data_IF_637166592275
#
_entry.id   IF_637166592275
#
_cell.length_a   1.000
_cell.length_b   1.000
_cell.length_c   1.000
_cell.angle_alpha   90.00
_cell.angle_beta   90.00
_cell.angle_gamma   90.00
#
_symmetry.space_group_name_H-M   'P 1'
#
loop_
_entity.id
_entity.type
_entity.pdbx_description
1 polymer ?
#
# COMPACT_ATOMS: atom_id res chain seq x y z
N UNK A 1 24.00 -1.30 16.85
CA UNK A 1 24.96 -0.54 16.92
C UNK A 1 24.70 0.73 16.22
N UNK A 2 23.64 0.64 14.80
CA UNK A 2 23.84 1.51 13.71
C UNK A 2 22.86 2.63 14.51
N UNK A 3 21.86 2.07 15.21
CA UNK A 3 20.58 3.25 16.35
C UNK A 3 21.34 3.81 17.50
N UNK A 4 22.31 3.14 18.32
CA UNK A 4 22.67 3.69 19.54
C UNK A 4 22.86 5.15 19.43
N UNK A 5 22.11 5.79 20.82
CA UNK A 5 22.31 7.37 20.66
C UNK A 5 20.92 8.04 19.79
N UNK A 6 20.03 7.35 18.81
CA UNK A 6 18.81 7.85 18.46
C UNK A 6 17.51 8.12 18.73
N UNK A 7 17.31 7.67 20.18
CA UNK A 7 16.84 7.34 21.04
C UNK A 7 14.93 6.63 20.30
N UNK A 8 15.57 5.62 19.03
CA UNK A 8 14.61 4.85 18.59
C UNK A 8 14.76 3.46 19.01
N UNK A 9 13.17 3.07 19.30
CA UNK A 9 13.00 1.34 19.90
C UNK A 9 13.34 0.74 19.17
N UNK A 10 14.36 -0.31 19.89
CA UNK A 10 14.58 -0.98 18.61
C UNK A 10 13.51 -2.58 19.07
N UNK A 11 12.99 -3.19 17.90
CA UNK A 11 12.39 -4.64 18.46
C UNK A 11 13.01 -5.27 17.81
N UNK A 12 12.88 -6.79 18.48
CA UNK A 12 13.75 -8.09 17.53
C UNK A 12 12.95 -8.65 16.83
N UNK A 13 12.66 -9.24 16.19
CA UNK A 13 11.42 -9.28 15.58
C UNK A 13 12.01 -11.54 15.51
N UNK A 14 11.16 -12.49 14.96
CA UNK A 14 11.73 -14.00 14.25
C UNK A 14 11.85 -13.46 12.97
N UNK A 15 13.12 -14.44 13.11
CA UNK A 15 14.09 -14.34 11.32
C UNK A 15 12.78 -15.16 10.59
N UNK A 16 12.12 -15.86 10.97
CA UNK A 16 11.27 -17.06 10.27
C UNK A 16 9.63 -15.88 9.29
N UNK A 17 9.68 -14.83 9.17
CA UNK A 17 8.60 -14.16 9.15
C UNK A 17 8.79 -14.06 7.27
N UNK A 18 7.90 -14.41 6.70
CA UNK A 18 7.76 -14.41 5.59
C UNK A 18 7.61 -12.95 4.80
N UNK A 19 7.04 -12.04 5.50
CA UNK A 19 6.86 -10.92 4.84
C UNK A 19 7.32 -9.56 5.95
N UNK A 20 7.83 -8.36 5.18
CA UNK A 20 7.46 -7.82 6.50
C UNK A 20 6.00 -7.19 7.15
N UNK A 21 5.43 -7.14 6.73
CA UNK A 21 3.96 -6.94 7.62
C UNK A 21 3.63 -8.00 8.40
N UNK A 22 4.41 -9.46 8.47
CA UNK A 22 3.90 -10.36 9.77
C UNK A 22 5.42 -9.67 10.71
N UNK A 23 6.49 -9.48 10.39
CA UNK A 23 7.38 -8.58 11.41
C UNK A 23 6.78 -7.34 12.06
N UNK A 24 6.14 -6.48 11.42
CA UNK A 24 5.12 -5.29 11.85
C UNK A 24 4.03 -6.15 12.78
N UNK A 25 3.26 -7.17 12.61
CA UNK A 25 2.04 -7.69 13.99
C UNK A 25 2.90 -7.66 14.74
N UNK A 26 4.33 -8.46 14.51
CA UNK A 26 4.87 -9.15 16.07
C UNK A 26 5.29 -7.31 16.88
N UNK A 27 6.19 -6.48 16.10
CA UNK A 27 6.52 -5.38 16.47
C UNK A 27 5.38 -4.94 17.63
N UNK A 28 4.14 -4.94 16.79
CA UNK A 28 2.68 -4.25 17.39
C UNK A 28 2.52 -4.55 18.94
N UNK A 29 2.34 -6.25 18.63
CA UNK A 29 2.24 -7.62 19.23
C UNK A 29 2.91 -7.29 21.09
N UNK A 30 4.55 -7.08 20.83
CA UNK A 30 5.68 -6.78 21.38
C UNK A 30 5.26 -5.65 22.03
N UNK A 31 5.17 -4.52 21.33
CA UNK A 31 5.36 -3.44 22.12
C UNK A 31 3.55 -2.85 23.04
N UNK A 32 2.86 -3.85 22.58
CA UNK A 32 1.35 -4.00 23.48
C UNK A 32 0.74 -2.76 23.19
N UNK A 33 0.70 -2.23 21.27
CA UNK A 33 -0.78 -1.53 21.12
C UNK A 33 -1.70 -1.40 20.86
N UNK A 34 -2.11 -0.67 21.82
CA UNK A 34 -4.09 -0.78 21.28
C UNK A 34 -4.83 -0.84 19.73
N UNK A 35 -5.09 -1.73 19.42
CA UNK A 35 -5.63 -1.91 18.56
C UNK A 35 -6.45 -0.89 17.59
N UNK A 36 -6.66 0.04 17.78
CA UNK A 36 -6.71 1.26 17.24
C UNK A 36 -5.66 2.31 16.80
N UNK A 37 -4.28 2.07 17.41
CA UNK A 37 -2.95 2.62 17.68
C UNK A 37 -2.92 2.40 15.92
N UNK A 38 -2.77 3.64 15.11
CA UNK A 38 -2.07 3.93 13.87
C UNK A 38 -0.64 3.94 13.42
N UNK A 39 -0.60 2.65 12.84
CA UNK A 39 0.92 2.16 12.72
C UNK A 39 1.48 2.59 10.62
N UNK A 40 2.24 3.55 11.22
CA UNK A 40 2.87 3.41 9.46
C UNK A 40 4.23 2.62 9.01
N UNK A 41 3.85 1.77 7.77
CA UNK A 41 4.89 1.11 7.75
C UNK A 41 5.93 1.77 6.68
N UNK A 42 7.03 1.85 7.32
CA UNK A 42 8.29 2.50 6.35
C UNK A 42 9.20 1.48 6.00
N UNK A 43 9.51 0.81 5.09
CA UNK A 43 10.32 0.08 4.78
C UNK A 43 11.57 0.54 4.58
N UNK A 44 12.90 -0.51 4.64
CA UNK A 44 14.32 -0.01 5.09
C UNK A 44 14.87 0.43 3.31
N UNK A 45 14.40 -0.11 2.35
CA UNK A 45 14.42 0.61 0.53
C UNK A 45 14.10 1.50 0.57
N UNK A 46 12.86 2.43 1.43
CA UNK A 46 12.36 4.08 1.14
C UNK A 46 13.28 5.30 2.23
N UNK A 47 14.27 4.96 2.31
CA UNK A 47 14.68 5.60 3.18
C UNK A 47 14.56 7.53 2.97
N UNK A 48 14.33 7.58 1.81
CA UNK A 48 14.13 8.84 1.59
C UNK A 48 12.60 9.49 1.36
N UNK A 49 11.85 8.74 1.85
CA UNK A 49 10.14 8.52 1.87
C UNK A 49 9.72 10.17 2.54
N UNK A 50 9.13 10.80 1.68
CA UNK A 50 8.51 12.16 2.26
C UNK A 50 8.09 12.14 3.51
N UNK A 51 8.27 12.71 4.10
CA UNK A 51 7.59 13.15 5.46
C UNK A 51 6.14 13.25 5.49
N UNK A 52 5.80 14.55 4.47
CA UNK A 52 4.59 14.57 4.04
C UNK A 52 3.57 13.02 3.73
N UNK A 53 4.25 12.70 2.85
CA UNK A 53 3.47 11.19 2.88
C UNK A 53 3.59 9.77 3.66
N UNK A 54 4.12 10.10 4.78
CA UNK A 54 4.24 9.43 6.08
C UNK A 54 2.56 10.23 6.68
N UNK A 55 2.56 10.89 6.69
CA UNK A 55 1.73 11.47 7.83
C UNK A 55 -0.01 11.64 6.72
N UNK A 56 0.46 11.89 5.41
CA UNK A 56 -1.20 11.41 4.61
C UNK A 56 -1.38 9.83 4.72
N UNK A 57 -0.68 9.04 4.50
CA UNK A 57 -1.08 7.79 5.20
C UNK A 57 -1.76 7.74 6.22
N UNK A 58 -1.36 8.38 7.36
CA UNK A 58 -1.55 8.24 8.69
C UNK A 58 -3.14 8.84 9.28
N UNK A 59 -2.87 10.28 8.21
CA UNK A 59 -4.37 10.72 8.25
C UNK A 59 -5.39 10.70 7.54
N UNK A 60 -5.46 9.64 6.41
CA UNK A 60 -6.48 9.00 5.76
C UNK A 60 -6.62 8.07 6.61
N UNK A 61 -5.94 7.57 7.39
CA UNK A 61 -6.42 5.67 7.80
C UNK A 61 -7.11 6.39 9.25
N UNK A 62 -7.32 7.64 9.62
CA UNK A 62 -7.87 7.68 10.47
C UNK A 62 -9.19 8.33 10.69
N UNK A 63 -9.78 9.30 9.27
CA UNK A 63 -10.28 9.59 8.65
C UNK A 63 -11.07 8.82 8.26
N UNK A 64 -10.88 8.02 7.29
CA UNK A 64 -11.41 6.69 6.31
C UNK A 64 -12.36 5.93 6.78
N UNK A 65 -12.52 5.77 7.82
CA UNK A 65 -12.95 4.53 8.64
C UNK A 65 -12.78 2.96 8.34
N UNK A 66 -11.51 3.24 7.03
CA UNK A 66 -10.77 1.80 6.70
C UNK A 66 -10.11 1.50 8.02
N UNK A 67 -9.60 -0.28 7.50
CA UNK A 67 -8.75 -0.99 8.54
C UNK A 67 -7.26 -0.52 7.86
N UNK A 68 -6.98 -0.27 6.61
CA UNK A 68 -5.61 0.05 5.85
C UNK A 68 -5.91 1.00 5.10
N UNK A 69 -4.70 1.83 4.72
CA UNK A 69 -4.48 2.95 4.33
C UNK A 69 -3.20 3.11 3.21
N UNK A 70 -3.32 3.29 2.11
CA UNK A 70 -1.84 4.03 1.15
C UNK A 70 -1.76 4.84 0.31
N UNK A 71 -0.69 5.21 -0.15
CA UNK A 71 -0.71 6.38 -1.15
C UNK A 71 -0.58 5.86 -2.69
N UNK A 72 -0.71 7.25 -3.54
CA UNK A 72 -0.39 7.00 -4.75
C UNK A 72 -0.26 8.38 -5.44
N UNK A 73 0.22 8.39 -7.02
CA UNK A 73 0.58 9.45 -6.99
C UNK A 73 0.36 9.58 -8.71
N UNK A 74 -0.15 10.57 -9.30
CA UNK A 74 -0.64 10.78 -10.44
C UNK A 74 0.62 9.84 -11.73
N UNK A 75 0.40 9.47 -12.86
CA UNK A 75 1.02 8.72 -13.71
C UNK A 75 1.14 9.77 -14.70
N UNK A 76 2.03 10.59 -15.22
CA UNK A 76 1.94 11.40 -16.05
C UNK A 76 2.61 10.73 -17.35
N UNK A 77 3.37 10.01 -18.04
CA UNK A 77 3.84 9.37 -18.77
C UNK A 77 3.56 7.71 -19.18
N UNK A 78 3.14 7.06 -20.62
CA UNK A 78 2.76 6.18 -21.29
C UNK A 78 3.87 4.99 -20.74
N UNK A 79 4.57 5.07 -20.53
CA UNK A 79 6.04 4.39 -20.58
C UNK A 79 5.97 3.95 -18.77
N UNK A 80 5.86 4.82 -17.80
CA UNK A 80 5.43 4.59 -16.93
C UNK A 80 3.92 3.36 -16.45
N UNK A 81 3.10 3.88 -17.13
CA UNK A 81 1.68 3.27 -17.11
C UNK A 81 1.59 1.52 -17.73
N UNK A 82 2.91 1.80 -18.83
CA UNK A 82 3.12 0.37 -19.55
C UNK A 82 4.66 -0.40 -18.81
N UNK A 83 4.72 -0.29 -17.98
CA UNK A 83 5.90 -0.58 -17.07
C UNK A 83 5.15 -1.47 -15.44
N UNK A 84 5.11 -2.93 -15.72
CA UNK A 84 4.75 -3.83 -14.70
C UNK A 84 5.19 -3.82 -13.29
N UNK A 85 6.65 -2.87 -13.05
CA UNK A 85 7.33 -2.43 -11.93
C UNK A 85 6.41 -1.50 -11.52
N UNK A 86 5.85 -0.65 -12.07
CA UNK A 86 5.24 0.42 -11.33
C UNK A 86 3.77 0.03 -11.27
N UNK A 87 3.13 -0.38 -10.32
CA UNK A 87 1.77 -0.86 -10.04
C UNK A 87 1.26 0.09 -9.79
N UNK A 88 0.17 -0.28 -10.75
CA UNK A 88 -1.62 0.75 -10.65
C UNK A 88 -2.02 0.65 -9.92
N UNK A 89 -3.22 1.48 -9.23
CA UNK A 89 -4.61 1.33 -8.69
C UNK A 89 -5.49 1.88 -8.98
N UNK A 90 -6.77 1.81 -9.46
CA UNK A 90 -7.84 2.55 -9.56
C UNK A 90 -8.60 2.70 -8.19
N UNK A 91 -8.82 4.07 -8.16
CA UNK A 91 -9.57 4.69 -6.56
C UNK A 91 -11.21 5.20 -6.93
N UNK A 92 -12.20 4.56 -6.16
CA UNK A 92 -13.58 4.46 -6.06
C UNK A 92 -13.73 6.09 -5.44
N UNK A 93 -15.16 6.53 -5.88
CA UNK A 93 -15.35 7.84 -5.60
C UNK A 93 -15.37 8.53 -4.25
N UNK A 94 -15.21 7.27 -3.32
CA UNK A 94 -15.03 6.68 -1.44
C UNK A 94 -14.08 7.27 -1.47
N UNK A 95 -13.06 7.33 -2.61
CA UNK A 95 -10.87 7.20 -1.77
C UNK A 95 -10.49 6.34 -1.16
N UNK A 96 -11.50 4.68 -1.62
CA UNK A 96 -11.07 3.95 -1.52
C UNK A 96 -10.39 2.95 -3.01
N UNK A 97 -9.25 2.14 -2.29
CA UNK A 97 -8.90 1.23 -3.45
C UNK A 97 -9.96 0.16 -3.99
N UNK A 98 -10.30 0.27 -5.41
CA UNK A 98 -11.23 -1.23 -5.59
C UNK A 98 -10.01 -2.23 -6.59
N UNK A 99 -9.27 -2.03 -7.29
CA UNK A 99 -7.89 -2.74 -7.46
C UNK A 99 -6.31 -2.07 -7.98
N UNK A 100 -5.81 -3.27 -7.47
CA UNK A 100 -3.96 -3.06 -8.47
C UNK A 100 -3.51 -3.79 -8.73
N UNK A 101 -3.20 -3.52 -9.90
CA UNK A 101 -2.44 -4.59 -10.98
C UNK A 101 -1.08 -3.87 -11.62
N UNK A 102 -0.29 -4.68 -12.06
CA UNK A 102 1.11 -4.69 -12.94
C UNK A 102 0.22 -4.28 -14.18
N UNK A 103 -1.07 -4.39 -14.78
CA UNK A 103 -1.18 -4.25 -16.13
C UNK A 103 -1.56 -2.76 -16.18
N UNK A 104 -1.69 -2.26 -17.52
CA UNK A 104 -2.42 -0.61 -17.05
C UNK A 104 -3.65 -0.61 -17.17
N UNK A 105 -4.24 -0.51 -15.83
CA UNK A 105 -5.47 0.29 -15.57
C UNK A 105 -5.75 1.75 -15.07
N UNK A 106 -6.84 2.22 -15.09
CA UNK A 106 -7.64 1.69 -16.37
C UNK A 106 -7.51 1.71 -17.73
N UNK A 107 -8.04 1.06 -18.19
CA UNK A 107 -7.70 0.75 -20.35
C UNK A 107 -8.88 1.83 -20.66
N UNK A 108 -8.34 2.98 -21.35
CA UNK A 108 -9.15 3.58 -22.25
C UNK A 108 -9.12 3.28 -23.68
N UNK A 109 -10.13 2.24 -23.48
CA UNK A 109 -10.64 1.60 -24.76
C UNK A 109 -10.51 2.15 -26.03
N UNK A 110 -10.89 3.42 -26.56
CA UNK A 110 -11.19 3.90 -27.95
C UNK A 110 -9.66 4.79 -28.09
N UNK A 111 -9.18 5.06 -27.09
CA UNK A 111 -7.79 5.78 -27.55
C UNK A 111 -7.09 4.72 -27.77
N UNK A 112 -6.65 3.72 -26.43
CA UNK A 112 -5.50 2.84 -26.80
C UNK A 112 -5.75 1.95 -28.36
N UNK A 113 -6.80 2.00 -28.63
CA UNK A 113 -7.38 1.20 -29.89
C UNK A 113 -6.45 2.15 -31.22
N UNK A 114 -6.47 3.45 -31.15
CA UNK A 114 -6.13 4.41 -31.88
C UNK A 114 -4.25 4.39 -31.64
N UNK A 115 -3.92 5.42 -30.72
CA UNK A 115 -2.60 5.32 -30.46
C UNK A 115 -2.37 4.77 -28.97
N UNK A 116 -1.10 3.53 -28.50
CA UNK A 116 -1.29 3.46 -27.28
C UNK A 116 0.96 4.55 -27.27
N UNK A 117 0.81 5.70 -27.86
CA UNK A 117 2.01 6.21 -27.66
C UNK A 117 1.98 7.15 -26.46
N UNK A 118 1.12 7.58 -26.46
CA UNK A 118 0.76 8.65 -25.48
C UNK A 118 -0.52 8.53 -25.13
N UNK A 119 -0.72 9.39 -23.36
CA UNK A 119 -1.62 9.15 -22.56
C UNK A 119 -2.74 10.30 -23.39
N UNK A 120 -4.37 9.81 -23.03
CA UNK A 120 -4.78 10.46 -23.76
C UNK A 120 -5.26 11.75 -22.81
N UNK A 121 -5.74 12.76 -23.18
CA UNK A 121 -6.24 14.02 -22.09
C UNK A 121 -7.65 13.46 -21.21
N UNK A 122 -7.44 14.02 -19.76
CA UNK A 122 -8.75 13.57 -18.96
C UNK A 122 -8.26 12.60 -17.99
N UNK A 123 -7.31 11.63 -18.91
CA UNK A 123 -6.96 10.22 -17.50
C UNK A 123 -6.81 10.44 -16.51
N UNK A 124 -7.36 9.73 -15.71
CA UNK A 124 -6.56 9.92 -14.39
C UNK A 124 -5.52 8.20 -14.19
N UNK A 125 -4.77 7.93 -13.97
CA UNK A 125 -4.02 6.55 -13.71
C UNK A 125 -3.07 7.31 -12.51
N UNK A 126 -3.31 6.24 -11.71
CA UNK A 126 -2.15 6.45 -10.33
C UNK A 126 -1.35 5.27 -10.11
N UNK A 127 -0.52 5.38 -10.18
CA UNK A 127 1.16 4.94 -9.44
C UNK A 127 0.85 4.66 -7.84
N UNK A 128 0.94 3.47 -7.65
CA UNK A 128 0.62 3.12 -5.97
C UNK A 128 2.26 3.63 -5.64
N UNK A 129 2.21 3.98 -4.42
CA UNK A 129 3.49 4.41 -3.52
C UNK A 129 3.59 3.26 -2.52
N UNK A 130 4.39 2.30 -1.93
CA UNK A 130 4.22 1.11 -1.11
C UNK A 130 4.74 1.83 0.13
N UNK A 131 4.23 2.96 0.71
CA UNK A 131 3.88 3.24 2.02
C UNK A 131 2.55 2.70 2.62
N UNK A 132 2.19 2.22 3.62
CA UNK A 132 1.34 1.57 3.93
C UNK A 132 1.40 2.49 5.47
N UNK A 133 -0.04 2.47 6.26
CA UNK A 133 -1.12 2.39 7.34
C UNK A 133 -1.92 1.47 7.96
N UNK A 134 -1.71 0.97 9.07
CA UNK A 134 -2.46 0.09 9.49
C UNK A 134 -2.95 0.63 10.92
N UNK A 135 -4.27 -0.22 11.24
CA UNK A 135 -4.76 -0.36 12.65
C UNK A 135 -3.52 -1.37 13.38
N UNK A 136 -3.01 -1.17 14.38
CA UNK A 136 -2.68 -2.46 14.95
C UNK A 136 -3.33 -3.60 15.20
N UNK A 137 -4.66 -3.88 15.40
CA UNK A 137 -5.95 -4.75 16.09
C UNK A 137 -5.63 -5.30 14.33
N UNK A 138 -5.82 -4.61 13.23
CA UNK A 138 -6.02 -4.88 12.07
C UNK A 138 -4.52 -5.86 11.61
N UNK A 139 -3.57 -5.11 12.06
CA UNK A 139 -2.17 -6.15 11.68
C UNK A 139 -2.37 -7.74 11.94
N UNK A 140 -2.84 -7.94 13.24
CA UNK A 140 -2.85 -9.13 13.55
C UNK A 140 -4.12 -10.13 12.70
N UNK A 141 -5.09 -9.42 11.98
CA UNK A 141 -6.04 -10.16 11.55
C UNK A 141 -5.56 -10.32 9.88
N UNK A 142 -4.87 -9.41 9.47
CA UNK A 142 -4.37 -9.25 8.16
C UNK A 142 -3.06 -10.57 7.97
N UNK A 143 -2.46 -10.81 9.08
CA UNK A 143 -1.20 -11.72 9.32
C UNK A 143 -1.94 -13.44 9.38
N UNK A 144 -3.17 -13.15 9.92
CA UNK A 144 -4.17 -14.54 9.54
C UNK A 144 -4.68 -15.05 8.62
N UNK A 145 -5.19 -13.91 7.33
CA UNK A 145 -5.35 -14.90 6.27
C UNK A 145 -4.54 -15.09 5.34
N UNK A 146 -5.26 -16.58 4.98
CA UNK A 146 -4.51 -17.16 4.09
C UNK A 146 -3.81 -16.13 2.53
N UNK A 147 -2.87 -16.15 2.40
CA UNK A 147 -2.73 -15.80 0.67
C UNK A 147 -3.49 -16.05 -0.56
N UNK A 148 -4.09 -14.61 -0.92
CA UNK A 148 -5.04 -14.45 -2.00
C UNK A 148 -4.86 -15.37 -3.19
N UNK A 149 -6.02 -15.15 -3.94
CA UNK A 149 -5.45 -15.79 -5.49
C UNK A 149 -5.41 -14.74 -6.29
N UNK A 150 -5.84 -13.38 -6.33
CA UNK A 150 -5.00 -11.95 -7.06
C UNK A 150 -3.90 -11.75 -6.58
N UNK A 151 -3.32 -12.04 -4.92
CA UNK A 151 -2.17 -11.75 -4.42
C UNK A 151 -0.77 -12.84 -5.19
N UNK A 152 -1.54 -13.97 -5.41
CA UNK A 152 -0.85 -14.73 -5.98
C UNK A 152 0.13 -14.35 -7.53
N UNK A 153 -1.27 -14.04 -8.21
CA UNK A 153 -1.16 -13.65 -9.56
C UNK A 153 -0.55 -12.59 -9.77
N UNK A 154 -0.58 -11.57 -9.17
CA UNK A 154 -0.37 -10.52 -9.50
C UNK A 154 0.92 -10.02 -8.30
N UNK A 155 1.51 -10.69 -8.02
CA UNK A 155 2.38 -10.51 -6.54
C UNK A 155 2.53 -9.32 -5.57
N UNK A 156 1.39 -9.13 -5.51
CA UNK A 156 0.67 -7.87 -4.59
C UNK A 156 -0.33 -8.46 -3.63
N UNK A 157 0.74 -8.21 -2.05
CA UNK A 157 0.27 -8.76 -0.80
C UNK A 157 -1.21 -7.93 -0.44
N UNK A 158 -0.89 -6.84 -1.12
CA UNK A 158 -2.45 -5.48 -0.73
C UNK A 158 -3.72 -6.02 -1.28
N UNK A 159 -3.59 -7.26 -2.10
CA UNK A 159 -4.76 -7.67 -2.66
C UNK A 159 -5.67 -8.61 -2.09
N UNK A 160 -5.04 -9.29 -0.74
CA UNK A 160 -5.35 -9.76 -0.04
C UNK A 160 -6.34 -9.28 0.87
N UNK A 161 -6.41 -7.94 1.08
CA UNK A 161 -7.05 -7.22 1.71
C UNK A 161 -8.34 -7.33 1.12
N UNK A 162 -7.82 -6.21 -0.64
CA UNK A 162 -9.56 -6.35 -0.90
C UNK A 162 -10.30 -7.81 -1.37
N UNK A 163 -9.88 -8.73 -1.21
CA UNK A 163 -10.34 -10.61 -1.77
C UNK A 163 -10.89 -10.36 -0.53
N UNK A 164 -10.46 -10.56 0.60
CA UNK A 164 -10.98 -10.48 1.69
C UNK A 164 -12.06 -9.50 2.84
N UNK A 165 -12.45 -8.70 1.73
CA UNK A 165 -13.51 -7.53 2.01
C UNK A 165 -13.77 -6.33 2.50
N UNK A 166 -12.17 -6.42 2.81
CA UNK A 166 -11.73 -5.32 3.72
C UNK A 166 -11.42 -3.81 2.53
N UNK A 167 -11.07 -2.54 3.69
CA UNK A 167 -11.13 -1.58 2.47
C UNK A 167 -9.75 -0.96 2.56
N UNK A 168 -9.39 -0.46 1.41
CA UNK A 168 -8.14 0.18 1.48
C UNK A 168 -8.15 1.89 1.21
N UNK A 169 -8.22 2.53 1.79
CA UNK A 169 -8.17 4.05 1.70
C UNK A 169 -6.92 5.00 0.97
N UNK A 170 -7.21 5.32 0.19
CA UNK A 170 -5.68 6.01 -1.04
C UNK A 170 -5.69 7.54 -0.66
N UNK A 171 -4.72 8.21 -0.39
CA UNK A 171 -4.21 9.51 -0.28
C UNK A 171 -3.49 9.91 -1.62
#
# INVERSE_FOLDING_TARGET
RALDGTGVRIAMTSVDHASGTDRLAECARIAGWPDDTIVVNLQGDEPFAPAAGIRAAAEILASSGAEMATLATPIEDVETLFDPNAVKLVRGADGNALYFSRAPIPWPRDAFAADRGTLPDGGHWLRHIGIYAYRAGFLQRFTALPPGRLERIESLEQLRVLEAGFRIAVA
#
